data_IF_469664013885
#
_entry.id   IF_469664013885
#
_cell.length_a   1.000
_cell.length_b   1.000
_cell.length_c   1.000
_cell.angle_alpha   90.00
_cell.angle_beta   90.00
_cell.angle_gamma   90.00
#
_symmetry.space_group_name_H-M   'P 1'
#
loop_
_entity.id
_entity.type
_entity.pdbx_description
1 polymer ?
#
# COMPACT_ATOMS: atom_id res chain seq x y z
N UNK A 1 -5.09 -3.80 6.78
CA UNK A 1 -5.54 -3.19 7.35
C UNK A 1 -4.16 -2.38 7.83
N UNK A 2 -3.38 -2.99 8.18
CA UNK A 2 -2.18 -1.72 8.32
C UNK A 2 -1.89 -0.97 7.01
N UNK A 3 -1.86 -1.27 5.91
CA UNK A 3 -1.94 -0.52 4.48
C UNK A 3 -2.95 0.92 4.78
N UNK A 4 -4.31 0.51 5.29
CA UNK A 4 -5.39 1.04 5.57
C UNK A 4 -5.32 2.06 6.66
N UNK A 5 -4.57 2.17 7.54
CA UNK A 5 -4.00 2.51 8.34
C UNK A 5 -3.00 3.69 8.42
N UNK A 6 -2.35 3.39 7.46
CA UNK A 6 -1.28 3.91 6.98
C UNK A 6 -1.51 5.03 6.29
N UNK A 7 -2.66 4.82 5.55
CA UNK A 7 -3.44 5.91 4.47
C UNK A 7 -4.05 6.65 5.06
N UNK A 8 -4.62 6.52 6.56
CA UNK A 8 -5.85 7.51 7.13
C UNK A 8 -4.78 8.28 8.34
N UNK A 9 -3.95 7.65 9.18
CA UNK A 9 -3.24 8.64 9.53
C UNK A 9 -0.99 8.31 9.07
N UNK A 10 -0.91 8.22 9.26
CA UNK A 10 0.69 7.55 8.88
C UNK A 10 1.85 7.76 9.78
N UNK A 11 0.94 9.09 10.87
CA UNK A 11 2.15 9.05 11.63
C UNK A 11 1.77 8.03 12.82
N UNK A 12 0.84 7.78 13.03
CA UNK A 12 0.08 6.76 14.19
C UNK A 12 0.88 5.41 13.52
N UNK A 13 0.84 5.34 12.27
CA UNK A 13 1.13 3.77 11.85
C UNK A 13 2.78 4.08 11.63
N UNK A 14 3.59 4.79 11.58
CA UNK A 14 5.02 4.42 11.99
C UNK A 14 5.66 4.40 13.24
N UNK A 15 4.75 5.72 13.86
CA UNK A 15 5.34 5.77 15.61
C UNK A 15 5.04 4.28 15.90
N UNK A 16 3.81 3.29 15.62
CA UNK A 16 3.58 1.86 16.13
C UNK A 16 4.54 0.85 15.19
N UNK A 17 5.27 1.28 14.22
CA UNK A 17 5.59 0.15 13.21
C UNK A 17 7.25 -0.67 13.70
N UNK A 18 7.15 -1.73 13.47
CA UNK A 18 8.21 -2.98 14.10
C UNK A 18 8.81 -3.43 12.82
N UNK A 19 9.74 -2.26 12.53
CA UNK A 19 10.85 -2.29 11.23
C UNK A 19 11.66 -3.45 10.99
N UNK A 20 11.78 -4.28 12.58
CA UNK A 20 12.31 -5.65 12.39
C UNK A 20 12.12 -6.63 11.72
N UNK A 21 10.06 -6.61 11.65
CA UNK A 21 9.42 -7.66 10.68
C UNK A 21 9.91 -7.51 9.24
N UNK A 22 10.22 -6.22 9.24
CA UNK A 22 10.78 -6.02 7.39
C UNK A 22 11.77 -7.31 7.04
N UNK A 23 11.32 -8.01 5.69
CA UNK A 23 12.15 -8.69 4.97
C UNK A 23 13.76 -8.23 5.10
N UNK A 24 14.65 -9.24 4.93
CA UNK A 24 15.94 -8.89 4.86
C UNK A 24 16.57 -7.91 3.32
N UNK A 25 16.01 -8.52 2.33
CA UNK A 25 15.93 -7.63 1.47
C UNK A 25 15.30 -6.81 1.11
N UNK A 26 14.21 -6.01 2.08
CA UNK A 26 13.45 -4.74 1.90
C UNK A 26 14.50 -4.19 2.93
N UNK A 27 14.73 -4.46 3.84
CA UNK A 27 15.17 -3.89 4.93
C UNK A 27 16.88 -3.49 4.37
N UNK A 28 16.56 -2.17 4.14
CA UNK A 28 18.35 -1.18 4.54
C UNK A 28 18.86 -0.86 5.14
N UNK A 29 19.90 -0.58 5.51
CA UNK A 29 20.55 0.39 6.56
C UNK A 29 19.69 1.87 6.83
N UNK A 30 19.06 2.79 6.39
CA UNK A 30 18.31 3.68 5.67
C UNK A 30 17.30 3.49 6.10
N UNK A 31 16.28 2.64 5.97
CA UNK A 31 14.71 2.34 5.72
C UNK A 31 13.91 2.93 7.01
N UNK A 32 14.60 3.29 8.24
CA UNK A 32 14.11 3.90 9.32
C UNK A 32 13.92 5.51 9.46
N UNK A 33 15.41 5.98 8.64
CA UNK A 33 15.72 7.25 8.47
C UNK A 33 15.10 8.30 7.08
N UNK A 34 15.35 7.12 6.23
CA UNK A 34 14.29 7.73 5.20
C UNK A 34 12.59 7.79 5.58
N UNK A 35 12.72 7.02 6.51
CA UNK A 35 10.62 6.65 6.68
C UNK A 35 10.63 7.74 7.30
N UNK A 36 11.34 8.15 8.34
CA UNK A 36 11.46 9.70 9.31
C UNK A 36 11.34 10.70 8.51
N UNK A 37 12.48 10.94 7.48
CA UNK A 37 12.33 11.83 6.40
C UNK A 37 11.12 12.55 5.20
N UNK A 38 10.58 11.42 5.17
CA UNK A 38 9.11 11.57 4.41
C UNK A 38 8.34 11.47 5.21
N UNK A 39 8.18 11.29 6.45
CA UNK A 39 7.10 11.88 7.13
C UNK A 39 7.26 13.40 7.32
N UNK A 40 8.29 13.37 7.77
CA UNK A 40 8.68 14.71 8.10
C UNK A 40 8.19 15.71 6.85
N UNK A 41 8.80 15.75 5.58
CA UNK A 41 8.34 16.20 4.35
C UNK A 41 6.70 16.16 4.14
N UNK A 42 6.03 15.27 4.01
CA UNK A 42 4.41 14.95 4.65
C UNK A 42 4.23 16.36 5.29
N UNK A 43 4.58 16.25 6.33
CA UNK A 43 4.18 17.11 7.51
C UNK A 43 4.25 18.62 7.06
N UNK A 44 5.92 19.07 7.21
CA UNK A 44 5.81 20.32 6.02
C UNK A 44 5.07 20.40 5.11
N UNK A 45 4.83 19.57 3.80
CA UNK A 45 3.73 19.98 2.98
C UNK A 45 2.15 20.41 3.24
N UNK A 46 1.87 19.45 4.55
CA UNK A 46 0.71 19.97 5.18
C UNK A 46 1.08 21.25 5.66
N UNK A 47 1.81 21.48 6.63
CA UNK A 47 1.88 23.22 6.71
C UNK A 47 2.27 23.99 5.68
N UNK A 48 2.77 23.83 5.05
CA UNK A 48 2.80 24.45 3.82
C UNK A 48 1.36 24.83 2.88
N UNK A 49 0.39 24.14 3.24
CA UNK A 49 -0.55 23.85 1.95
C UNK A 49 -0.80 22.99 0.90
N UNK A 50 0.41 22.74 0.86
CA UNK A 50 0.57 21.75 -0.44
C UNK A 50 -0.14 20.53 -0.73
N UNK A 51 -0.18 20.01 0.62
CA UNK A 51 -0.75 18.44 0.78
C UNK A 51 -2.02 18.86 1.10
N UNK A 52 -3.11 17.99 0.55
CA UNK A 52 -4.48 18.66 1.31
C UNK A 52 -4.63 17.30 1.94
N UNK A 53 -3.87 15.92 2.53
CA UNK A 53 -3.75 14.88 3.77
C UNK A 53 -4.20 15.60 5.02
N UNK A 54 -5.17 15.18 5.47
CA UNK A 54 -5.41 15.03 6.61
C UNK A 54 -5.35 13.64 7.59
N UNK A 55 -4.61 13.89 9.04
CA UNK A 55 -4.93 12.72 9.46
C UNK A 55 -6.04 12.30 9.88
N UNK A 56 -6.46 11.26 9.86
CA UNK A 56 -8.22 10.78 10.71
C UNK A 56 -7.98 10.00 11.64
N UNK A 57 -8.23 9.91 12.99
CA UNK A 57 -8.02 9.38 13.95
C UNK A 57 -9.17 8.26 14.03
N UNK A 58 -9.10 7.04 14.01
CA UNK A 58 -10.09 5.65 13.63
C UNK A 58 -9.45 4.91 14.98
N UNK A 59 -11.05 4.73 15.33
CA UNK A 59 -10.58 3.16 16.36
C UNK A 59 -10.61 2.08 15.32
N UNK A 60 -9.68 1.03 15.98
CA UNK A 60 -9.50 -0.43 15.40
C UNK A 60 -11.28 -0.75 14.70
N UNK A 61 -11.98 -0.68 15.18
CA UNK A 61 -13.60 -1.24 14.48
C UNK A 61 -13.90 0.16 13.08
N UNK A 62 -14.07 1.18 13.34
CA UNK A 62 -13.84 1.99 12.24
C UNK A 62 -12.84 1.74 11.16
N UNK A 63 -11.99 0.91 11.33
CA UNK A 63 -10.34 0.96 10.39
C UNK A 63 -11.11 -0.91 9.57
N UNK A 64 -11.85 -1.45 10.84
CA UNK A 64 -11.91 -3.10 10.20
C UNK A 64 -13.31 -3.06 9.23
N UNK A 65 -14.04 -1.92 9.56
CA UNK A 65 -15.57 -1.65 9.18
C UNK A 65 -15.15 -0.71 7.18
N UNK A 66 -14.08 -0.12 7.46
CA UNK A 66 -13.31 0.09 6.49
C UNK A 66 -12.55 -1.12 4.91
N UNK A 67 -12.43 -1.61 5.89
CA UNK A 67 -11.40 -2.63 5.45
C UNK A 67 -12.39 -3.57 4.93
N UNK A 68 -13.69 -3.92 5.71
CA UNK A 68 -14.78 -5.13 5.14
C UNK A 68 -15.85 -3.88 3.99
N UNK A 69 -15.70 -2.98 4.41
CA UNK A 69 -15.85 -1.69 2.60
C UNK A 69 -15.24 -2.00 1.31
N UNK A 70 -13.83 -2.00 1.47
CA UNK A 70 -12.58 -1.80 0.57
C UNK A 70 -12.84 -3.54 0.23
N UNK A 71 -13.13 -4.44 1.46
CA UNK A 71 -13.28 -6.12 0.28
C UNK A 71 -14.81 -6.07 -0.30
N UNK A 72 -15.69 -5.33 -0.63
CA UNK A 72 -16.64 -5.62 -1.39
C UNK A 72 -16.66 -4.82 -2.52
N UNK A 73 -15.82 -3.92 -2.72
CA UNK A 73 -15.51 -3.65 -4.07
C UNK A 73 -14.39 -4.31 -4.77
N UNK A 74 -13.95 -5.34 -4.19
CA UNK A 74 -12.83 -5.95 -4.94
C UNK A 74 -14.01 -6.84 -6.11
N UNK A 75 -13.43 -6.99 -7.02
CA UNK A 75 -14.38 -7.82 -8.26
C UNK A 75 -13.78 -8.98 -8.33
N UNK A 76 -15.12 -10.00 -7.87
CA UNK A 76 -14.92 -11.37 -7.99
C UNK A 76 -13.65 -11.70 -9.34
N UNK A 77 -13.44 -11.32 -10.51
CA UNK A 77 -12.72 -11.74 -11.10
C UNK A 77 -11.67 -11.83 -10.97
N UNK A 78 -11.15 -10.78 -9.91
CA UNK A 78 -9.22 -10.67 -9.64
C UNK A 78 -9.17 -11.57 -8.83
N UNK A 79 -9.69 -12.51 -8.38
CA UNK A 79 -9.77 -13.50 -7.25
C UNK A 79 -9.76 -14.98 -8.15
N UNK A 80 -10.35 -14.81 -9.13
CA UNK A 80 -10.18 -16.17 -10.59
C UNK A 80 -9.37 -15.62 -11.17
N UNK A 81 -8.31 -16.38 -11.95
CA UNK A 81 -7.66 -17.18 -12.95
C UNK A 81 -7.55 -17.08 -14.03
N UNK A 82 -8.96 -18.11 -14.38
CA UNK A 82 -9.73 -17.98 -15.52
C UNK A 82 -10.22 -16.63 -16.16
N UNK A 83 -11.22 -16.26 -14.94
CA UNK A 83 -11.14 -14.80 -15.44
C UNK A 83 -10.04 -13.59 -15.71
N UNK A 84 -9.46 -13.74 -15.14
CA UNK A 84 -7.83 -12.51 -15.54
C UNK A 84 -7.30 -12.82 -16.45
N UNK A 85 -7.32 -14.08 -16.73
CA UNK A 85 -6.34 -14.94 -17.91
C UNK A 85 -6.84 -14.34 -19.12
N UNK A 86 -8.32 -13.55 -19.54
CA UNK A 86 -8.68 -13.36 -20.90
C UNK A 86 -8.11 -12.18 -20.81
N UNK A 87 -7.60 -11.18 -19.94
CA UNK A 87 -7.25 -9.42 -20.36
C UNK A 87 -5.70 -9.70 -20.03
N UNK A 88 -5.12 -11.04 -19.80
CA UNK A 88 -3.55 -10.95 -19.99
C UNK A 88 -2.80 -11.53 -21.44
N UNK A 89 -2.22 -10.25 -21.81
CA UNK A 89 -1.81 -10.75 -23.46
C UNK A 89 -0.54 -11.60 -22.98
N UNK A 90 -1.51 -13.04 -23.73
CA UNK A 90 -0.84 -14.45 -24.54
C UNK A 90 0.53 -13.66 -25.07
N UNK A 91 1.49 -14.50 -24.87
CA UNK A 91 2.84 -14.26 -25.51
C UNK A 91 2.68 -13.14 -26.48
N UNK A 92 2.94 -12.02 -25.56
CA UNK A 92 3.15 -10.49 -26.37
C UNK A 92 4.55 -9.95 -25.68
N UNK A 93 5.19 -10.07 -26.40
CA UNK A 93 6.65 -9.15 -25.33
C UNK A 93 6.15 -7.67 -25.98
N UNK A 94 6.14 -7.35 -24.25
CA UNK A 94 6.31 -5.86 -24.28
C UNK A 94 6.98 -4.76 -24.75
N UNK A 95 6.80 -3.62 -25.49
CA UNK A 95 7.25 -2.62 -25.82
C UNK A 95 9.58 -3.13 -25.43
N UNK A 96 9.18 -3.02 -24.50
CA UNK A 96 10.96 -3.38 -23.45
C UNK A 96 11.58 -5.11 -23.80
N UNK A 97 10.58 -5.64 -24.67
CA UNK A 97 11.15 -7.03 -24.54
C UNK A 97 10.67 -8.21 -22.73
N UNK A 98 10.04 -7.49 -22.05
CA UNK A 98 9.76 -8.39 -20.73
C UNK A 98 8.33 -8.62 -21.23
N UNK A 99 7.96 -10.07 -20.38
CA UNK A 99 6.37 -10.13 -19.84
C UNK A 99 5.76 -10.20 -19.19
N UNK A 100 4.50 -9.78 -18.80
CA UNK A 100 4.02 -9.18 -17.81
C UNK A 100 3.60 -10.58 -16.88
N UNK A 101 3.96 -11.16 -16.10
CA UNK A 101 3.46 -12.26 -15.62
C UNK A 101 2.50 -11.29 -14.47
N UNK A 102 0.92 -12.22 -14.15
CA UNK A 102 0.41 -11.66 -12.95
C UNK A 102 0.24 -12.48 -11.79
N UNK A 103 0.94 -12.61 -10.82
CA UNK A 103 1.05 -13.51 -9.62
C UNK A 103 0.07 -13.50 -8.77
N UNK A 104 -0.75 -14.57 -8.55
CA UNK A 104 -1.85 -14.87 -7.88
C UNK A 104 -1.20 -14.86 -6.34
N UNK A 105 -1.30 -14.17 -5.46
CA UNK A 105 -1.07 -13.89 -4.14
C UNK A 105 -2.40 -15.27 -3.85
N UNK A 106 -1.95 -16.59 -3.37
CA UNK A 106 -2.34 -18.09 -2.73
C UNK A 106 -3.12 -17.42 -1.10
#
# INVERSE_FOLDING_TARGET
>A
KAIVGHMVNPDNAIAGYEFSQLDSMVKTTNTVTNTANALAQLNANKTAGVSAHQNVIASQGELDDLVAFLKTLTDPCVKDRSCLDQWIPANVAGPDGLQLNAEGLL
#
